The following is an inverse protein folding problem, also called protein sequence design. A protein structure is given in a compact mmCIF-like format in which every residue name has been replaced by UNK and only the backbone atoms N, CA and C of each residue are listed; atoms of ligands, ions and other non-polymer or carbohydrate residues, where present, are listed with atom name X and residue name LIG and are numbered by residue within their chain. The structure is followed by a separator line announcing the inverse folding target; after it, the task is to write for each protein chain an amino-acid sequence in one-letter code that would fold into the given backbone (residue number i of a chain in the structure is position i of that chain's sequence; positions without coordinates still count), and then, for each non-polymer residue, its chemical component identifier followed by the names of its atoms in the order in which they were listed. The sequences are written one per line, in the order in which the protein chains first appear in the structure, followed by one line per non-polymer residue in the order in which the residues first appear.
data_IF_593380118165
#
_entry.id   IF_593380118165
#
_cell.length_a   1.000
_cell.length_b   1.000
_cell.length_c   1.000
_cell.angle_alpha   90.00
_cell.angle_beta   90.00
_cell.angle_gamma   90.00
#
_symmetry.space_group_name_H-M   'P 1'
#
loop_
_entity.id
_entity.type
_entity.pdbx_description
1 polymer ?
#
# COMPACT_ATOMS: atom_id res chain seq x y z
N UNK A 1 13.88 37.87 -7.96
CA UNK A 1 12.64 36.68 -8.65
C UNK A 1 12.72 36.20 -7.74
N UNK A 2 11.52 35.84 -7.22
CA UNK A 2 11.05 34.57 -6.17
C UNK A 2 10.69 33.14 -6.73
N UNK A 3 11.74 32.33 -6.54
CA UNK A 3 11.63 30.87 -6.84
C UNK A 3 10.60 30.22 -6.08
N UNK A 4 9.33 30.01 -6.37
CA UNK A 4 8.13 28.75 -6.46
C UNK A 4 8.84 27.48 -5.77
N UNK A 5 9.46 27.15 -5.24
CA UNK A 5 9.39 25.36 -5.17
C UNK A 5 7.64 24.78 -4.71
N UNK A 6 7.54 23.49 -5.52
CA UNK A 6 6.34 22.90 -5.21
C UNK A 6 6.71 21.41 -5.31
N UNK A 7 6.37 20.93 -4.16
CA UNK A 7 6.30 19.38 -3.55
C UNK A 7 5.21 18.66 -3.75
N UNK A 8 5.36 17.65 -4.24
CA UNK A 8 4.15 16.82 -4.67
C UNK A 8 4.37 15.43 -3.88
N UNK A 9 3.82 15.20 -2.97
CA UNK A 9 3.89 13.83 -2.12
C UNK A 9 2.90 12.93 -2.84
N UNK A 10 3.07 11.58 -2.60
CA UNK A 10 2.01 10.20 -2.84
C UNK A 10 1.35 10.24 -1.16
N UNK A 11 0.47 9.82 -1.55
CA UNK A 11 -0.25 9.15 -0.36
C UNK A 11 0.34 7.98 0.56
N UNK A 12 -0.30 6.88 -0.46
CA UNK A 12 0.53 5.78 0.17
C UNK A 12 1.84 5.06 0.06
N UNK A 13 2.20 4.53 1.09
CA UNK A 13 3.51 4.41 1.11
C UNK A 13 4.86 5.20 1.35
N UNK A 14 4.28 6.97 1.02
CA UNK A 14 5.03 8.19 1.29
C UNK A 14 4.60 8.83 2.35
N UNK A 15 3.23 9.40 2.50
CA UNK A 15 2.69 9.95 3.64
C UNK A 15 1.80 8.90 4.45
N UNK A 16 1.52 7.99 4.50
CA UNK A 16 0.51 7.56 5.53
C UNK A 16 0.85 5.27 4.46
N UNK A 17 1.58 4.78 6.20
CA UNK A 17 1.81 3.63 5.82
C UNK A 17 0.53 2.89 5.78
N UNK A 18 -0.22 2.37 5.07
CA UNK A 18 -1.27 1.90 4.26
C UNK A 18 -1.21 0.85 3.63
N UNK A 19 -0.31 -0.03 4.38
CA UNK A 19 -0.39 -1.64 3.42
C UNK A 19 -0.81 -2.61 4.25
N UNK A 20 -0.49 -2.22 6.27
CA UNK A 20 -1.22 -3.38 6.60
C UNK A 20 -2.60 -3.02 5.92
N UNK A 21 -3.80 -2.06 6.23
CA UNK A 21 -5.18 -1.73 6.01
C UNK A 21 -5.53 -2.51 4.81
N UNK A 22 -4.49 -2.35 3.83
CA UNK A 22 -4.68 -2.90 2.36
C UNK A 22 -5.16 -4.35 2.47
N UNK A 23 -4.08 -4.84 3.32
CA UNK A 23 -4.36 -6.40 3.03
C UNK A 23 -5.06 -7.08 4.12
N UNK A 24 -5.49 -5.95 5.17
CA UNK A 24 -6.51 -6.80 5.78
C UNK A 24 -7.97 -6.57 4.70
N UNK A 25 -8.77 -5.28 4.21
CA UNK A 25 -9.47 -5.33 3.15
C UNK A 25 -9.28 -6.38 2.09
N UNK A 26 -7.93 -6.57 1.37
CA UNK A 26 -7.45 -7.57 0.44
C UNK A 26 -8.23 -9.31 0.94
N UNK A 27 -8.01 -9.02 2.19
CA UNK A 27 -8.14 -10.58 2.92
C UNK A 27 -9.22 -10.79 3.00
N UNK A 28 -10.74 -10.10 3.74
CA UNK A 28 -11.61 -9.88 4.03
C UNK A 28 -12.10 -10.73 2.66
N UNK A 29 -11.83 -9.47 1.25
CA UNK A 29 -12.83 -9.88 -0.07
C UNK A 29 -12.08 -11.45 -0.12
N UNK A 30 -11.18 -12.06 0.11
CA UNK A 30 -10.52 -13.62 -0.13
C UNK A 30 -11.20 -14.46 0.41
N UNK A 31 -11.25 -14.00 1.83
CA UNK A 31 -12.15 -15.10 2.62
C UNK A 31 -13.34 -14.88 2.29
N UNK A 32 -14.46 -13.96 1.70
CA UNK A 32 -15.56 -14.01 1.66
C UNK A 32 -15.86 -14.85 0.03
N UNK A 33 -15.08 -14.78 -0.60
CA UNK A 33 -15.09 -15.92 -1.86
C UNK A 33 -14.02 -16.89 -1.84
N UNK A 34 -13.93 -17.67 -0.66
CA UNK A 34 -13.39 -18.65 -0.58
C UNK A 34 -12.07 -19.29 -1.07
N UNK A 35 -10.97 -17.69 -1.73
CA UNK A 35 -9.95 -17.64 -2.37
C UNK A 35 -8.70 -17.93 -1.10
N UNK A 36 -7.71 -18.00 -1.53
CA UNK A 36 -6.40 -18.18 -0.41
C UNK A 36 -6.56 -17.12 0.24
N UNK A 37 -5.53 -16.83 1.50
CA UNK A 37 -5.64 -15.35 2.40
C UNK A 37 -4.43 -15.21 1.60
N UNK A 38 -3.76 -14.40 1.81
CA UNK A 38 -2.11 -13.39 1.80
C UNK A 38 -1.67 -13.34 3.08
N UNK A 39 -0.42 -13.90 3.93
CA UNK A 39 0.21 -13.08 4.67
C UNK A 39 0.87 -11.70 4.55
N UNK A 40 1.16 -11.02 5.69
CA UNK A 40 1.52 -9.44 5.37
C UNK A 40 3.00 -9.47 5.09
N UNK A 41 4.22 -10.71 5.57
CA UNK A 41 5.03 -11.16 4.92
C UNK A 41 5.13 -11.48 3.42
N UNK A 42 4.51 -11.85 2.93
CA UNK A 42 4.12 -12.05 1.48
C UNK A 42 4.07 -11.52 0.50
N UNK A 43 3.04 -10.05 1.29
CA UNK A 43 3.03 -8.88 0.60
C UNK A 43 4.18 -7.62 0.41
N UNK A 44 4.97 -7.56 1.89
CA UNK A 44 5.54 -6.96 1.62
C UNK A 44 6.71 -6.78 0.84
N UNK A 45 6.55 -8.33 0.04
CA UNK A 45 7.67 -8.81 -0.98
C UNK A 45 7.39 -8.33 -2.47
N UNK A 46 6.21 -7.56 -2.31
CA UNK A 46 5.68 -7.29 -3.47
C UNK A 46 5.35 -5.68 -3.64
N UNK A 47 5.08 -4.94 -2.20
CA UNK A 47 4.86 -3.71 -2.23
C UNK A 47 6.46 -3.18 -1.66
N UNK A 48 7.02 -2.62 -2.94
CA UNK A 48 8.69 -2.05 -2.86
C UNK A 48 9.13 -1.62 -4.00
N UNK A 49 8.82 -2.74 -5.12
CA UNK A 49 9.27 -2.29 -6.31
C UNK A 49 8.31 -1.39 -7.23
N UNK A 50 8.12 -0.08 -6.32
CA UNK A 50 7.67 0.98 -6.65
C UNK A 50 8.75 2.03 -6.65
N UNK A 51 9.85 1.71 -7.22
CA UNK A 51 10.38 2.89 -8.04
C UNK A 51 10.88 2.57 -9.97
#
# INVERSE_FOLDING_TARGET
MKQKFTILFDLDGTLVDTAPDLMLAHNHVMKRFNYPTKSTEDIRSLVGKGA
#
